data_IF_209259223059
#
_entry.id   IF_209259223059
#
_cell.length_a   1.000
_cell.length_b   1.000
_cell.length_c   1.000
_cell.angle_alpha   90.00
_cell.angle_beta   90.00
_cell.angle_gamma   90.00
#
_symmetry.space_group_name_H-M   'P 1'
#
loop_
_entity.id
_entity.type
_entity.pdbx_description
1 polymer ?
#
# COMPACT_ATOMS: atom_id res chain seq x y z
N UNK A 1 0.16 43.48 -9.50
CA UNK A 1 0.41 42.02 -9.94
C UNK A 1 1.67 42.99 -10.29
N UNK A 2 2.91 42.44 -9.52
CA UNK A 2 4.58 42.32 -10.26
C UNK A 2 4.43 42.05 -11.29
N UNK A 3 4.76 42.98 -12.47
CA UNK A 3 5.51 42.29 -13.87
C UNK A 3 6.59 41.82 -13.86
N UNK A 4 6.63 40.72 -13.72
CA UNK A 4 7.87 39.93 -13.87
C UNK A 4 8.35 39.77 -15.38
N UNK A 5 9.48 39.72 -15.90
CA UNK A 5 10.12 39.79 -17.34
C UNK A 5 9.93 38.30 -17.81
N UNK A 6 10.04 37.43 -16.75
CA UNK A 6 9.98 35.66 -17.57
C UNK A 6 9.31 35.27 -16.42
N UNK A 7 9.34 33.78 -16.79
CA UNK A 7 8.63 32.81 -15.77
C UNK A 7 10.11 32.23 -14.69
N UNK A 8 11.35 32.17 -15.40
CA UNK A 8 12.29 31.92 -14.16
C UNK A 8 12.52 32.69 -13.52
N UNK A 9 12.51 34.81 -13.21
CA UNK A 9 12.41 35.21 -12.56
C UNK A 9 11.43 35.45 -11.62
N UNK A 10 10.35 35.42 -12.29
CA UNK A 10 9.04 34.53 -11.27
C UNK A 10 8.97 33.58 -10.11
N UNK A 11 9.53 32.24 -10.52
CA UNK A 11 9.45 31.56 -9.79
C UNK A 11 10.70 31.32 -9.09
N UNK A 12 11.79 32.01 -9.15
CA UNK A 12 12.85 32.17 -8.01
C UNK A 12 12.54 33.44 -7.16
N UNK A 13 11.44 34.39 -7.78
CA UNK A 13 10.96 35.30 -6.67
C UNK A 13 9.80 34.38 -5.37
N UNK A 14 9.05 33.88 -6.08
CA UNK A 14 8.17 33.35 -5.78
C UNK A 14 8.39 32.09 -4.65
N UNK A 15 8.93 31.29 -5.05
CA UNK A 15 9.33 29.86 -4.46
C UNK A 15 10.57 30.39 -3.11
N UNK A 16 11.40 31.70 -3.58
CA UNK A 16 12.03 32.47 -2.54
C UNK A 16 13.22 31.25 -2.52
N UNK A 17 14.15 30.29 -4.31
CA UNK A 17 15.59 29.73 -4.57
C UNK A 17 16.03 30.77 -4.97
N UNK A 18 17.60 30.34 -5.64
CA UNK A 18 18.83 30.92 -6.37
C UNK A 18 18.65 30.49 -7.73
N UNK A 19 19.08 31.07 -8.21
CA UNK A 19 19.58 31.03 -9.25
C UNK A 19 19.87 29.71 -9.73
N UNK A 20 21.12 28.75 -9.38
CA UNK A 20 21.66 27.67 -9.26
C UNK A 20 20.34 26.28 -8.95
N UNK A 21 19.60 26.34 -7.71
CA UNK A 21 18.35 25.53 -7.81
C UNK A 21 17.91 25.93 -8.84
N UNK A 22 17.09 26.82 -9.00
CA UNK A 22 16.11 26.83 -10.25
C UNK A 22 16.57 26.02 -11.42
N UNK A 23 17.50 26.65 -12.16
CA UNK A 23 18.56 25.98 -13.05
C UNK A 23 18.59 24.43 -12.80
N UNK A 24 18.87 23.79 -11.85
CA UNK A 24 18.94 22.33 -11.80
C UNK A 24 17.32 22.22 -11.95
N UNK A 25 16.70 22.47 -11.95
CA UNK A 25 15.42 22.46 -11.67
C UNK A 25 14.82 22.64 -13.42
N UNK A 26 14.60 23.38 -13.98
CA UNK A 26 14.62 23.64 -15.05
C UNK A 26 14.90 22.74 -16.00
N UNK A 27 16.41 22.44 -16.10
CA UNK A 27 17.33 21.29 -16.59
C UNK A 27 16.69 20.31 -16.78
N UNK A 28 16.05 19.60 -16.11
CA UNK A 28 15.05 18.43 -15.62
C UNK A 28 14.28 18.53 -16.08
N UNK A 29 13.41 19.76 -16.59
CA UNK A 29 11.99 20.26 -16.96
C UNK A 29 12.05 21.14 -17.94
N UNK A 30 12.32 21.16 -18.79
CA UNK A 30 12.76 22.72 -19.54
C UNK A 30 11.52 23.48 -19.96
N UNK A 31 10.51 22.40 -20.16
CA UNK A 31 8.91 23.36 -20.64
C UNK A 31 8.31 23.77 -19.01
N UNK A 32 8.83 23.88 -18.28
CA UNK A 32 8.23 24.78 -16.92
C UNK A 32 8.46 26.45 -17.22
N UNK A 33 9.56 27.11 -18.15
CA UNK A 33 9.23 28.21 -18.72
C UNK A 33 8.21 28.30 -19.54
N UNK A 34 7.77 27.57 -20.60
CA UNK A 34 6.16 27.73 -21.34
C UNK A 34 5.50 27.80 -20.43
N UNK A 35 5.22 27.27 -19.26
CA UNK A 35 3.83 27.59 -18.68
C UNK A 35 3.52 28.79 -18.26
N UNK A 36 2.23 29.16 -18.02
CA UNK A 36 1.48 30.64 -18.19
C UNK A 36 1.67 30.72 -16.39
N UNK A 37 2.53 32.13 -16.19
CA UNK A 37 2.62 32.46 -14.97
C UNK A 37 1.51 32.45 -14.05
N UNK A 38 0.41 32.82 -14.40
CA UNK A 38 -0.77 32.83 -13.71
C UNK A 38 -1.69 31.10 -13.30
N UNK A 39 -1.57 30.39 -13.94
CA UNK A 39 -1.15 28.96 -13.80
C UNK A 39 -0.26 28.85 -12.15
N UNK A 40 0.76 29.28 -12.92
CA UNK A 40 1.78 28.83 -11.73
C UNK A 40 1.92 29.38 -10.65
N UNK A 41 1.23 30.46 -10.50
CA UNK A 41 0.96 31.37 -9.26
C UNK A 41 -0.69 30.70 -8.08
N UNK A 42 -1.40 30.59 -9.14
CA UNK A 42 -2.73 29.96 -8.40
C UNK A 42 -2.35 28.56 -8.05
N UNK A 43 -1.24 27.54 -8.60
CA UNK A 43 -0.62 25.84 -8.20
C UNK A 43 0.14 26.46 -6.64
N UNK A 44 1.05 27.14 -6.93
CA UNK A 44 2.19 27.65 -5.89
C UNK A 44 1.27 28.19 -4.32
N UNK A 45 0.30 29.16 -4.71
CA UNK A 45 -0.77 29.52 -3.88
C UNK A 45 -1.45 28.23 -3.21
N UNK A 46 -1.83 27.24 -4.04
CA UNK A 46 -2.58 26.68 -3.20
C UNK A 46 -1.83 25.70 -2.74
N UNK A 47 -0.20 25.06 -2.95
CA UNK A 47 -0.04 24.24 -2.53
C UNK A 47 0.78 25.06 -0.68
N UNK A 48 1.38 26.21 -1.37
CA UNK A 48 1.83 26.80 0.06
C UNK A 48 0.72 27.21 1.07
N UNK A 49 -0.54 27.15 0.70
CA UNK A 49 -1.87 27.01 1.84
C UNK A 49 -2.17 26.46 2.55
N UNK A 50 -1.60 25.07 1.70
CA UNK A 50 -1.75 23.71 2.23
C UNK A 50 -0.41 22.94 3.08
N UNK A 51 0.41 23.76 3.27
CA UNK A 51 1.74 23.55 4.17
C UNK A 51 2.56 22.88 2.80
N UNK A 52 2.76 22.71 1.89
CA UNK A 52 3.99 22.26 0.96
C UNK A 52 4.60 23.34 0.91
N UNK A 53 6.31 23.17 1.22
CA UNK A 53 7.03 24.21 0.94
C UNK A 53 7.40 24.32 -0.17
N UNK A 54 8.36 25.38 -0.74
CA UNK A 54 9.01 25.26 -1.87
C UNK A 54 10.10 24.47 -2.51
N UNK A 55 10.69 23.81 -0.84
CA UNK A 55 11.77 22.68 -1.49
C UNK A 55 11.42 21.15 -1.87
N UNK A 56 9.72 21.07 -1.15
CA UNK A 56 9.02 20.19 -1.77
C UNK A 56 8.28 20.26 -3.25
N UNK A 57 8.23 21.20 -3.57
CA UNK A 57 7.69 22.15 -4.95
C UNK A 57 8.96 21.09 -5.54
N UNK A 58 9.78 22.05 -5.76
CA UNK A 58 11.29 22.01 -6.73
C UNK A 58 11.92 20.22 -6.81
N UNK A 59 11.63 19.22 -5.74
CA UNK A 59 12.01 18.35 -5.79
C UNK A 59 10.51 17.27 -6.23
N UNK A 60 9.88 17.63 -6.32
CA UNK A 60 8.52 16.78 -7.38
C UNK A 60 8.19 18.02 -8.48
N UNK A 61 9.17 18.82 -9.30
CA UNK A 61 8.69 19.22 -10.35
C UNK A 61 7.61 19.36 -11.33
N UNK A 62 7.30 17.83 -11.63
CA UNK A 62 5.91 17.75 -12.26
C UNK A 62 4.78 18.03 -11.89
N UNK A 63 4.70 17.78 -10.41
CA UNK A 63 3.76 19.17 -10.07
C UNK A 63 3.16 20.29 -10.91
N UNK A 64 4.06 21.07 -11.66
CA UNK A 64 4.11 22.12 -12.35
C UNK A 64 2.89 21.53 -13.79
N UNK A 65 2.96 20.63 -14.17
CA UNK A 65 2.20 20.22 -14.91
C UNK A 65 0.70 19.61 -14.74
N UNK A 66 0.61 19.86 -13.28
CA UNK A 66 -1.11 19.69 -13.35
C UNK A 66 -1.83 20.22 -13.62
N UNK A 67 -3.00 20.55 -13.95
CA UNK A 67 -4.01 20.99 -13.52
C UNK A 67 -4.70 21.52 -12.35
N UNK A 68 -4.70 23.22 -11.58
CA UNK A 68 -5.01 23.24 -10.83
C UNK A 68 -5.81 23.33 -9.89
N UNK A 69 -7.26 22.83 -10.67
CA UNK A 69 -8.22 22.01 -9.82
C UNK A 69 -7.92 20.56 -9.53
N UNK A 70 -7.36 20.11 -10.50
CA UNK A 70 -7.07 18.12 -10.13
C UNK A 70 -6.44 18.58 -8.71
N UNK A 71 -5.33 19.43 -8.41
CA UNK A 71 -4.27 19.25 -7.79
C UNK A 71 -5.30 19.72 -6.02
N UNK A 72 -6.45 20.96 -6.46
CA UNK A 72 -7.38 21.33 -5.43
C UNK A 72 -8.38 20.38 -5.15
N UNK A 73 -8.90 19.59 -5.92
CA UNK A 73 -9.73 18.81 -5.77
C UNK A 73 -9.31 17.53 -4.64
N UNK A 74 -8.42 17.04 -5.25
CA UNK A 74 -6.98 15.84 -4.16
C UNK A 74 -7.03 16.39 -3.00
N UNK A 75 -6.45 17.63 -3.15
CA UNK A 75 -6.29 18.34 -1.49
C UNK A 75 -7.75 17.93 -0.35
N UNK A 76 -9.18 18.87 -1.31
CA UNK A 76 -9.97 18.39 -0.60
C UNK A 76 -10.64 17.32 -0.03
N UNK A 77 -10.03 16.04 -0.82
CA UNK A 77 -10.80 14.88 -0.26
C UNK A 77 -9.53 14.35 0.53
N UNK A 78 -8.05 14.52 0.28
CA UNK A 78 -7.46 14.14 1.61
C UNK A 78 -7.69 15.34 2.70
N UNK A 79 -8.11 15.94 2.72
CA UNK A 79 -8.50 16.75 4.16
C UNK A 79 -9.67 15.83 4.73
N UNK A 80 -10.78 15.79 3.92
CA UNK A 80 -11.77 14.95 4.46
C UNK A 80 -11.58 13.85 5.01
N UNK A 81 -10.52 13.17 4.40
CA UNK A 81 -10.59 11.77 4.81
C UNK A 81 -9.06 11.82 6.04
N UNK A 82 -8.93 12.93 6.65
CA UNK A 82 -8.25 13.19 7.74
C UNK A 82 -6.79 12.55 7.12
N UNK A 83 -6.15 12.92 6.05
CA UNK A 83 -4.83 12.39 5.57
C UNK A 83 -4.53 13.74 4.88
N UNK A 84 -2.91 13.81 5.74
CA UNK A 84 -2.01 15.39 5.06
C UNK A 84 -1.73 14.95 3.53
N UNK A 85 -1.98 16.17 3.05
CA UNK A 85 -1.46 16.30 1.50
C UNK A 85 -0.18 15.99 1.39
N UNK A 86 0.18 15.28 0.36
CA UNK A 86 1.83 15.60 0.01
C UNK A 86 1.70 15.38 -1.31
N UNK A 87 3.08 16.02 -1.78
CA UNK A 87 2.95 16.07 -3.47
C UNK A 87 3.23 14.56 -4.29
N UNK A 88 3.97 13.63 -3.00
CA UNK A 88 4.27 12.04 -3.48
C UNK A 88 3.26 11.61 -4.21
N UNK A 89 2.15 12.41 -3.41
CA UNK A 89 0.46 11.67 -3.59
C UNK A 89 -0.42 12.31 -4.70
N UNK A 90 -0.16 13.74 -4.95
CA UNK A 90 -0.80 14.87 -5.77
C UNK A 90 -0.49 15.03 -7.18
N UNK A 91 0.60 14.25 -7.30
CA UNK A 91 1.12 13.88 -8.48
C UNK A 91 1.24 12.35 -9.36
N UNK A 92 0.19 11.44 -8.57
CA UNK A 92 -0.06 10.18 -9.39
C UNK A 92 -1.37 10.52 -10.41
N UNK A 93 -1.17 9.53 -10.94
CA UNK A 93 -2.16 8.73 -11.75
C UNK A 93 -3.44 8.91 -10.88
N UNK A 94 -4.64 8.80 -11.45
CA UNK A 94 -6.36 9.21 -10.94
C UNK A 94 -6.52 7.61 -10.63
N UNK A 95 -6.11 6.62 -10.88
CA UNK A 95 -5.86 5.40 -10.35
C UNK A 95 -5.70 5.03 -9.23
N UNK A 96 -3.98 5.51 -8.83
CA UNK A 96 -3.17 5.28 -7.85
C UNK A 96 -3.75 6.59 -7.00
N UNK A 97 -4.68 7.05 -7.26
CA UNK A 97 -4.36 8.43 -5.93
C UNK A 97 -5.96 7.66 -5.61
N UNK A 98 -6.85 7.59 -6.32
CA UNK A 98 -8.16 6.68 -5.86
C UNK A 98 -8.04 5.02 -5.21
N UNK A 99 -7.27 4.33 -5.85
CA UNK A 99 -6.11 3.14 -4.94
C UNK A 99 -6.17 3.94 -3.27
N UNK A 100 -5.10 5.06 -3.37
CA UNK A 100 -4.45 5.15 -2.30
C UNK A 100 -5.23 5.92 -1.05
N UNK A 101 -6.49 6.47 -1.62
CA UNK A 101 -7.73 6.87 -0.67
C UNK A 101 -8.34 5.81 0.00
N UNK A 102 -8.65 4.46 -1.20
CA UNK A 102 -9.50 3.17 -0.56
C UNK A 102 -8.88 2.61 0.15
N UNK A 103 -7.45 2.63 0.44
CA UNK A 103 -6.96 1.92 1.49
C UNK A 103 -6.74 2.97 2.52
N UNK A 104 -6.29 3.67 2.77
CA UNK A 104 -6.16 4.77 3.85
C UNK A 104 -7.73 4.17 4.19
N UNK A 105 -9.03 4.73 3.82
CA UNK A 105 -10.31 4.67 4.41
C UNK A 105 -10.81 3.38 4.87
N UNK A 106 -10.39 2.59 4.08
CA UNK A 106 -9.99 0.72 4.46
C UNK A 106 -9.62 0.66 5.81
N UNK A 107 -8.14 1.44 6.07
CA UNK A 107 -7.65 1.15 7.23
C UNK A 107 -8.18 1.71 8.41
N UNK A 108 -8.76 3.41 8.15
CA UNK A 108 -9.14 3.98 9.74
C UNK A 108 -10.71 3.32 9.72
N UNK A 109 -11.41 3.00 8.42
CA UNK A 109 -12.75 1.83 9.68
C UNK A 109 -12.34 0.83 10.16
N UNK A 110 -11.60 0.04 9.85
CA UNK A 110 -10.81 -0.81 10.92
C UNK A 110 -10.02 -0.40 11.83
N UNK A 111 -9.59 0.58 11.62
CA UNK A 111 -8.91 1.53 13.20
C UNK A 111 -9.87 1.59 14.21
N UNK A 112 -11.03 2.38 13.72
CA UNK A 112 -12.03 2.39 14.17
C UNK A 112 -12.76 1.69 14.65
N UNK A 113 -13.28 0.56 14.28
CA UNK A 113 -13.81 -0.46 14.73
C UNK A 113 -12.98 -1.74 15.70
N UNK A 114 -12.23 -1.41 15.67
CA UNK A 114 -11.22 -2.26 16.41
C UNK A 114 -10.44 -1.95 17.08
N UNK A 115 -9.66 -0.79 17.23
CA UNK A 115 -8.71 0.20 17.68
C UNK A 115 -7.52 -0.09 17.46
N UNK A 116 -6.79 -1.16 17.54
CA UNK A 116 -5.63 -1.81 16.84
C UNK A 116 -5.54 -2.53 16.19
N UNK A 117 -4.79 -3.12 15.33
CA UNK A 117 -4.16 -4.52 14.42
C UNK A 117 -4.33 -5.69 15.18
N UNK A 118 -3.82 -5.49 16.62
CA UNK A 118 -3.75 -6.59 17.76
C UNK A 118 -5.24 -7.00 18.20
N UNK A 119 -6.36 -6.41 18.28
CA UNK A 119 -7.83 -6.32 18.28
C UNK A 119 -8.06 -6.66 17.24
N UNK A 120 -7.95 -6.58 16.01
CA UNK A 120 -8.91 -7.00 14.94
C UNK A 120 -8.29 -8.27 14.66
N UNK A 121 -6.92 -8.75 14.81
CA UNK A 121 -6.69 -10.06 14.60
C UNK A 121 -7.17 -10.85 15.72
N UNK A 122 -7.39 -10.43 16.94
CA UNK A 122 -8.02 -11.37 18.08
C UNK A 122 -9.68 -11.24 17.52
N UNK A 123 -10.22 -10.17 17.19
CA UNK A 123 -11.57 -10.42 16.72
C UNK A 123 -11.97 -11.50 15.49
N UNK A 124 -10.78 -11.32 14.09
CA UNK A 124 -11.56 -12.04 13.22
C UNK A 124 -10.85 -13.12 13.13
N UNK A 125 -9.56 -14.05 13.91
CA UNK A 125 -8.66 -15.03 14.24
C UNK A 125 -9.92 -16.09 15.04
N UNK A 126 -10.50 -15.66 15.88
CA UNK A 126 -11.32 -16.16 16.79
C UNK A 126 -10.66 -17.01 17.99
N UNK A 127 -9.26 -16.01 18.49
CA UNK A 127 -8.61 -17.25 19.27
C UNK A 127 -8.78 -16.25 20.58
N UNK A 128 -8.15 -17.41 21.82
CA UNK A 128 -7.38 -16.98 23.04
C UNK A 128 -6.38 -15.84 22.84
N UNK A 129 -7.30 -14.48 23.51
CA UNK A 129 -5.90 -13.54 23.68
C UNK A 129 -4.83 -13.85 23.87
N UNK A 130 -4.57 -14.64 24.76
CA UNK A 130 -3.04 -15.19 25.45
C UNK A 130 -2.28 -15.77 24.52
N UNK A 131 -3.15 -17.00 23.75
CA UNK A 131 -2.11 -17.61 22.14
C UNK A 131 -1.91 -16.72 21.36
N UNK A 132 -2.53 -15.56 21.02
CA UNK A 132 -2.38 -14.49 20.17
C UNK A 132 -1.05 -13.51 20.54
N UNK A 133 -1.40 -13.29 21.97
CA UNK A 133 0.03 -12.49 22.43
C UNK A 133 1.17 -13.30 22.75
N UNK A 134 0.79 -14.60 23.23
CA UNK A 134 2.39 -14.69 22.96
C UNK A 134 2.77 -15.28 21.18
N UNK A 135 2.18 -15.11 20.33
CA UNK A 135 2.82 -14.98 18.93
C UNK A 135 3.34 -13.65 19.01
N UNK A 136 2.36 -12.46 19.37
CA UNK A 136 2.76 -11.37 18.77
C UNK A 136 4.50 -11.41 19.71
N UNK A 137 4.38 -11.81 20.74
CA UNK A 137 5.26 -11.60 21.77
C UNK A 137 6.89 -12.12 21.06
N UNK A 138 6.60 -13.24 20.66
CA UNK A 138 7.85 -14.14 19.68
C UNK A 138 8.03 -13.58 18.37
N UNK A 139 6.75 -13.15 17.55
CA UNK A 139 7.15 -12.31 16.27
C UNK A 139 6.09 -10.79 15.83
N UNK A 140 6.68 -9.95 16.89
CA UNK A 140 6.44 -8.45 17.13
C UNK A 140 5.86 -7.67 15.71
N UNK A 141 6.55 -8.46 14.27
CA UNK A 141 6.83 -7.47 13.42
C UNK A 141 5.21 -8.05 12.62
N UNK A 142 4.28 -9.04 13.07
CA UNK A 142 2.98 -9.33 12.69
C UNK A 142 2.04 -8.00 12.67
N UNK A 143 2.33 -7.34 13.62
CA UNK A 143 1.61 -5.75 13.57
C UNK A 143 1.90 -5.02 12.60
N UNK A 144 3.26 -5.08 11.95
CA UNK A 144 4.31 -4.35 11.18
C UNK A 144 3.68 -4.16 9.71
N UNK A 145 2.91 -5.88 9.46
CA UNK A 145 2.64 -5.93 8.50
C UNK A 145 1.24 -5.31 7.62
N UNK A 146 1.09 -4.82 6.50
CA UNK A 146 0.28 -4.00 5.82
C UNK A 146 -0.78 -4.72 6.18
N UNK A 147 -2.23 -3.90 6.51
CA UNK A 147 -3.52 -4.54 6.47
C UNK A 147 -3.90 -4.74 5.64
N UNK A 148 -4.00 -4.16 4.61
CA UNK A 148 -4.70 -5.31 3.01
C UNK A 148 -4.36 -6.43 3.09
N UNK A 149 -2.96 -6.46 3.17
CA UNK A 149 -2.08 -7.87 3.08
C UNK A 149 -2.52 -8.85 4.20
N UNK A 150 -2.97 -8.73 5.32
CA UNK A 150 -3.38 -9.27 6.55
C UNK A 150 -5.00 -9.82 6.18
N UNK A 151 -5.93 -8.77 5.89
CA UNK A 151 -6.93 -9.31 5.47
C UNK A 151 -6.97 -9.99 4.49
N UNK A 152 -6.29 -10.18 3.30
CA UNK A 152 -6.56 -10.76 2.62
C UNK A 152 -6.04 -12.37 2.31
N UNK A 153 -4.65 -12.43 2.92
CA UNK A 153 -4.16 -13.47 4.06
C UNK A 153 -5.19 -14.16 4.89
N UNK A 154 -5.87 -13.60 5.82
CA UNK A 154 -6.65 -14.12 6.90
C UNK A 154 -7.85 -15.03 5.89
N UNK A 155 -8.39 -13.62 5.01
CA UNK A 155 -9.86 -14.46 4.36
C UNK A 155 -9.03 -15.81 3.46
N UNK A 156 -8.14 -15.59 2.85
CA UNK A 156 -7.83 -16.73 2.04
C UNK A 156 -7.51 -17.72 2.70
N UNK A 157 -6.92 -17.68 4.15
CA UNK A 157 -6.73 -19.25 4.98
C UNK A 157 -8.25 -19.65 5.67
N UNK A 158 -9.07 -18.75 6.22
CA UNK A 158 -10.08 -19.41 6.37
C UNK A 158 -11.22 -19.65 5.40
N UNK A 159 -11.27 -19.23 3.94
CA UNK A 159 -12.23 -19.74 2.61
C UNK A 159 -11.31 -21.37 2.83
N UNK A 160 -10.08 -21.56 2.94
CA UNK A 160 -9.41 -22.99 2.95
C UNK A 160 -9.69 -23.73 3.94
N UNK A 161 -10.35 -23.50 5.03
CA UNK A 161 -11.01 -24.22 6.08
C UNK A 161 -9.51 -24.51 7.51
N UNK A 162 -8.46 -23.11 6.94
CA UNK A 162 -7.74 -23.36 8.01
C UNK A 162 -8.14 -22.15 9.47
N UNK A 163 -7.69 -22.70 10.46
CA UNK A 163 -8.39 -22.33 11.59
C UNK A 163 -7.37 -21.13 12.19
N UNK A 164 -7.90 -20.19 13.32
CA UNK A 164 -7.37 -18.98 13.86
C UNK A 164 -6.42 -19.65 14.68
N UNK A 165 -6.49 -20.46 15.51
CA UNK A 165 -6.33 -21.79 16.23
C UNK A 165 -4.55 -22.26 15.70
N UNK A 166 -4.69 -22.34 14.33
CA UNK A 166 -3.70 -23.23 13.05
C UNK A 166 -2.68 -21.87 13.01
N UNK A 167 -3.73 -21.01 13.06
CA UNK A 167 -2.44 -19.31 12.36
C UNK A 167 -1.90 -18.97 13.66
N UNK A 168 -2.39 -19.13 14.62
CA UNK A 168 -1.69 -18.36 15.38
C UNK A 168 -0.30 -19.59 16.05
N UNK A 169 -0.77 -20.76 15.66
CA UNK A 169 0.79 -21.85 16.00
C UNK A 169 1.64 -21.76 15.20
N UNK A 170 1.07 -21.02 13.89
CA UNK A 170 2.12 -21.08 13.29
C UNK A 170 1.92 -19.04 12.34
N UNK A 171 2.86 -18.69 13.65
CA UNK A 171 3.05 -17.07 13.00
C UNK A 171 4.05 -17.09 11.65
N UNK A 172 5.01 -17.30 11.43
CA UNK A 172 5.66 -17.53 10.15
C UNK A 172 4.52 -16.82 8.61
N UNK A 173 3.30 -17.90 9.03
CA UNK A 173 2.01 -17.59 7.73
C UNK A 173 2.62 -16.15 7.25
N UNK A 174 2.70 -14.85 8.41
CA UNK A 174 2.13 -13.62 8.09
C UNK A 174 2.97 -13.05 7.17
N UNK A 175 3.89 -13.47 7.35
CA UNK A 175 5.49 -13.26 6.83
C UNK A 175 5.25 -13.40 4.85
N UNK A 176 4.37 -14.77 4.17
CA UNK A 176 4.51 -15.23 3.29
C UNK A 176 3.78 -14.12 2.04
N UNK A 177 3.99 -14.83 0.93
CA UNK A 177 3.25 -13.95 -0.35
C UNK A 177 2.11 -14.88 -0.44
N UNK A 178 0.73 -13.84 -0.61
CA UNK A 178 -0.76 -14.17 -0.70
C UNK A 178 -0.80 -14.91 -2.21
N UNK A 179 0.00 -14.49 -2.80
CA UNK A 179 -0.46 -14.99 -4.37
C UNK A 179 0.06 -16.53 -4.11
N UNK A 180 1.58 -16.91 -3.23
CA UNK A 180 2.11 -18.13 -3.07
C UNK A 180 1.05 -19.04 -2.74
N UNK A 181 0.47 -18.24 -1.52
CA UNK A 181 -0.46 -19.49 -0.80
C UNK A 181 -1.36 -19.73 -1.37
N UNK A 182 -2.30 -19.01 -2.28
CA UNK A 182 -3.07 -19.25 -3.47
C UNK A 182 -2.77 -20.10 -4.16
N UNK A 183 -1.82 -20.18 -5.15
CA UNK A 183 -1.23 -21.15 -5.75
C UNK A 183 -1.34 -22.50 -5.10
N UNK A 184 -0.56 -22.66 -3.81
CA UNK A 184 -0.31 -23.68 -3.23
C UNK A 184 -1.79 -24.72 -2.83
N UNK A 185 -2.63 -23.51 -2.26
CA UNK A 185 -3.97 -23.82 -1.50
C UNK A 185 -4.62 -24.50 -2.93
N UNK A 186 -4.52 -23.99 -4.17
CA UNK A 186 -5.33 -24.73 -5.38
C UNK A 186 -4.72 -25.82 -5.59
N UNK A 187 -3.47 -25.81 -5.77
CA UNK A 187 -2.48 -27.04 -6.22
C UNK A 187 -2.94 -28.20 -5.58
N UNK A 188 -3.32 -27.85 -4.05
CA UNK A 188 -3.59 -28.91 -2.57
C UNK A 188 -4.76 -29.18 -3.51
N UNK A 189 -6.08 -28.49 -3.44
CA UNK A 189 -7.34 -28.87 -3.85
C UNK A 189 -7.86 -29.77 -4.74
N UNK A 190 -6.67 -29.51 -5.97
CA UNK A 190 -7.14 -29.64 -7.44
C UNK A 190 -6.54 -31.50 -6.96
N UNK A 191 -5.69 -31.93 -6.32
CA UNK A 191 -5.20 -33.40 -5.86
C UNK A 191 -5.87 -33.72 -4.34
N UNK A 192 -7.10 -33.37 -3.93
CA UNK A 192 -7.72 -33.59 -3.35
C UNK A 192 -7.31 -33.12 -1.73
N UNK A 193 -6.13 -32.35 -1.63
CA UNK A 193 -5.24 -32.25 -0.32
C UNK A 193 -6.19 -31.66 0.32
N UNK A 194 -6.23 -31.28 1.49
CA UNK A 194 -6.81 -30.43 2.69
C UNK A 194 -5.78 -29.72 2.85
N UNK A 195 -5.85 -28.17 2.44
CA UNK A 195 -4.35 -27.16 2.96
C UNK A 195 -4.27 -27.66 4.25
N UNK A 196 -3.18 -27.17 4.42
CA UNK A 196 -2.69 -26.93 5.94
C UNK A 196 -1.80 -26.34 6.16
N UNK A 197 -1.13 -25.60 7.19
CA UNK A 197 -0.30 -23.99 7.04
C UNK A 197 1.15 -24.92 6.74
N UNK A 198 1.50 -26.28 7.87
CA UNK A 198 2.45 -26.78 7.53
C UNK A 198 3.56 -26.83 6.14
N UNK A 199 2.14 -27.31 5.35
CA UNK A 199 2.55 -27.33 3.53
C UNK A 199 2.62 -26.28 3.03
N UNK A 200 1.73 -25.55 3.32
CA UNK A 200 1.92 -24.07 2.99
C UNK A 200 2.97 -23.23 3.23
N UNK A 201 3.86 -23.24 4.35
CA UNK A 201 4.80 -22.74 4.54
C UNK A 201 6.38 -23.45 4.14
N UNK A 202 5.95 -25.17 3.60
CA UNK A 202 7.69 -25.30 3.65
C UNK A 202 8.14 -25.05 2.25
N UNK A 203 9.05 -25.75 2.11
CA UNK A 203 9.94 -25.35 1.05
C UNK A 203 9.43 -26.31 -0.33
N UNK A 204 9.42 -24.81 -1.18
CA UNK A 204 8.55 -25.92 -2.94
C UNK A 204 8.86 -27.39 -2.94
N UNK A 205 10.16 -27.83 -3.17
CA UNK A 205 10.63 -29.42 -3.07
C UNK A 205 9.57 -30.49 -2.21
N UNK A 206 9.13 -29.82 -0.98
CA UNK A 206 8.85 -30.85 -0.34
C UNK A 206 7.41 -30.90 -0.95
N UNK A 207 6.46 -29.43 -0.77
CA UNK A 207 5.16 -30.05 -1.16
C UNK A 207 4.87 -30.78 -2.24
N UNK A 208 5.89 -30.29 -3.58
CA UNK A 208 5.52 -31.02 -4.79
C UNK A 208 5.87 -32.39 -4.63
N UNK A 209 7.23 -33.36 -4.15
CA UNK A 209 7.27 -34.41 -3.55
C UNK A 209 5.78 -35.22 -2.93
N UNK A 210 5.55 -34.28 -1.70
CA UNK A 210 4.51 -34.25 -1.17
C UNK A 210 3.01 -34.84 -2.03
N UNK A 211 2.67 -33.92 -2.74
CA UNK A 211 1.37 -33.60 -4.03
C UNK A 211 1.62 -35.30 -4.86
N UNK A 212 3.11 -35.71 -5.07
CA UNK A 212 3.75 -36.69 -6.07
C UNK A 212 3.33 -37.75 -5.70
N UNK A 213 3.73 -37.84 -4.58
CA UNK A 213 3.49 -39.46 -3.32
C UNK A 213 1.38 -39.51 -3.74
N UNK A 214 0.99 -38.84 -3.44
CA UNK A 214 -0.44 -38.85 -2.89
C UNK A 214 -1.21 -39.11 -4.45
N UNK A 215 -0.90 -38.38 -5.21
CA UNK A 215 -1.20 -38.37 -6.61
C UNK A 215 -1.28 -39.66 -7.37
N UNK A 216 0.18 -40.31 -6.72
CA UNK A 216 0.30 -41.90 -7.08
C UNK A 216 -0.56 -42.96 -6.51
N UNK A 217 -0.37 -42.85 -5.17
CA UNK A 217 -1.57 -43.43 -4.76
C UNK A 217 -2.84 -43.66 -4.36
N UNK A 218 -3.61 -42.62 -5.16
CA UNK A 218 -5.01 -42.16 -5.10
C UNK A 218 -5.41 -42.77 -6.80
N UNK A 219 -4.26 -42.90 -7.42
CA UNK A 219 -4.24 -43.75 -9.13
C UNK A 219 -4.36 -45.48 -8.89
N UNK A 220 -3.65 -46.06 -7.70
CA UNK A 220 -3.68 -47.27 -7.40
C UNK A 220 -4.62 -47.82 -6.64
N UNK A 221 -5.47 -47.08 -6.13
CA UNK A 221 -7.02 -47.57 -5.13
C UNK A 221 -8.02 -47.22 -5.91
N UNK A 222 -7.59 -47.30 -7.72
CA UNK A 222 -8.90 -47.14 -8.28
C UNK A 222 -8.85 -48.51 -9.62
N UNK A 223 -7.65 -49.12 -9.21
CA UNK A 223 -7.30 -50.48 -10.06
C UNK A 223 -7.45 -51.92 -9.50
N UNK A 224 -8.44 -51.79 -8.15
CA UNK A 224 -9.02 -52.81 -6.99
C UNK A 224 -10.51 -52.82 -7.19
#
# INVERSE_FOLDING_TARGET
>A
MQHYGNVSEYLQNKLKVDDEILNSVVQKIPSILRVNIAKLDQLINILHQNSITSDEILRYPRIFYFNTDTIQNRIAILKKTDLVPKLTVLIQSERIFDQYIEINNERQKLLQEHGSVKNYLNNVLNVKEKLLEEAITKYPSILRVKLKKLMELIDLLQQSGITGDDVVSHPKIFYFNVETLRKRIAMLKENGIPPRITLLICKQRIIDRYVKHRSHNSKNSNLD
#
